data_IF_976842237641
#
_entry.id   IF_976842237641
#
_cell.length_a   1.000
_cell.length_b   1.000
_cell.length_c   1.000
_cell.angle_alpha   90.00
_cell.angle_beta   90.00
_cell.angle_gamma   90.00
#
_symmetry.space_group_name_H-M   'P 1'
#
loop_
_entity.id
_entity.type
_entity.pdbx_description
1 polymer ?
#
# COMPACT_ATOMS: atom_id res chain seq x y z
N UNK A 1 -13.01 31.53 78.43
CA UNK A 1 -12.09 31.48 77.20
C UNK A 1 -11.43 30.17 76.20
N UNK A 2 -12.59 29.51 75.20
CA UNK A 2 -12.61 28.31 74.99
C UNK A 2 -11.51 28.15 73.36
N UNK A 3 -10.45 27.66 73.84
CA UNK A 3 -9.16 27.72 72.34
C UNK A 3 -10.12 26.45 71.52
N UNK A 4 -10.54 26.72 70.44
CA UNK A 4 -10.93 25.78 69.42
C UNK A 4 -9.40 25.41 68.11
N UNK A 5 -9.22 23.93 68.75
CA UNK A 5 -8.13 23.71 68.14
C UNK A 5 -8.68 22.94 66.69
N UNK A 6 -8.37 23.73 65.20
CA UNK A 6 -8.58 23.49 64.26
C UNK A 6 -7.79 22.05 63.39
N UNK A 7 -8.70 20.57 63.46
CA UNK A 7 -8.14 19.35 62.69
C UNK A 7 -7.69 19.98 61.52
N UNK A 8 -7.01 19.95 60.61
CA UNK A 8 -6.61 20.34 59.09
C UNK A 8 -6.53 18.57 58.82
N UNK A 9 -7.64 18.10 58.41
CA UNK A 9 -7.00 16.49 57.50
C UNK A 9 -6.58 16.89 56.18
N UNK A 10 -5.46 16.22 56.05
CA UNK A 10 -4.84 16.65 54.54
C UNK A 10 -5.34 15.39 53.85
N UNK A 11 -5.81 15.32 52.91
CA UNK A 11 -5.98 14.37 51.95
C UNK A 11 -5.62 13.87 50.84
N UNK A 12 -4.43 13.02 51.51
CA UNK A 12 -3.54 12.53 50.44
C UNK A 12 -4.28 11.70 49.39
N UNK A 13 -4.50 12.33 47.92
CA UNK A 13 -4.71 11.69 47.01
C UNK A 13 -3.47 10.94 46.42
N UNK A 14 -3.27 9.39 46.50
CA UNK A 14 -2.35 8.34 46.46
C UNK A 14 -3.02 8.34 44.79
N UNK A 15 -2.23 8.96 43.61
CA UNK A 15 -2.61 8.27 42.17
C UNK A 15 -1.77 7.11 41.90
N UNK A 16 -2.21 6.19 42.08
CA UNK A 16 -1.69 4.89 41.33
C UNK A 16 -1.63 5.02 39.68
N UNK A 17 -0.52 5.20 39.82
CA UNK A 17 -0.09 5.01 38.26
C UNK A 17 -0.52 3.39 37.80
N UNK A 18 -0.83 3.14 37.61
CA UNK A 18 -1.00 1.91 37.11
C UNK A 18 0.10 1.25 35.73
N UNK A 19 0.79 0.78 35.79
CA UNK A 19 1.43 0.73 34.88
C UNK A 19 0.68 0.38 33.28
N UNK A 20 0.48 1.27 32.37
CA UNK A 20 0.23 0.74 31.09
C UNK A 20 1.19 0.02 30.16
N UNK A 21 0.34 -1.21 30.23
CA UNK A 21 0.84 -2.69 30.02
C UNK A 21 1.00 -2.62 28.32
N UNK A 22 1.74 -1.95 27.92
CA UNK A 22 1.94 -1.75 26.31
C UNK A 22 2.14 -3.17 26.08
N UNK A 23 1.08 -4.17 25.83
CA UNK A 23 1.48 -5.67 24.93
C UNK A 23 2.10 -5.10 23.76
N UNK A 24 3.64 -5.46 23.86
CA UNK A 24 4.05 -6.39 22.70
C UNK A 24 3.26 -6.56 21.93
N UNK A 25 2.99 -5.58 20.45
CA UNK A 25 2.40 -6.96 19.34
C UNK A 25 3.04 -8.29 18.90
N UNK A 26 2.83 -8.97 19.26
CA UNK A 26 3.49 -10.47 19.06
C UNK A 26 3.58 -10.54 17.81
N UNK A 27 4.98 -10.52 16.96
CA UNK A 27 5.58 -10.31 16.08
C UNK A 27 5.49 -12.36 15.30
N UNK A 28 4.35 -12.19 14.66
CA UNK A 28 4.27 -13.41 14.24
C UNK A 28 5.58 -14.24 13.05
N UNK A 29 6.46 -13.32 12.92
CA UNK A 29 7.54 -13.71 11.69
C UNK A 29 7.36 -13.10 10.41
N UNK A 30 6.66 -12.64 10.43
CA UNK A 30 6.40 -12.14 9.06
C UNK A 30 6.35 -10.58 9.15
N UNK A 31 7.39 -9.90 9.10
CA UNK A 31 7.64 -7.99 9.38
C UNK A 31 7.40 -7.65 8.25
N UNK A 32 7.01 -8.02 6.70
CA UNK A 32 7.25 -7.22 5.56
C UNK A 32 5.48 -6.82 5.42
N UNK A 33 4.91 -5.98 4.46
CA UNK A 33 3.74 -5.71 4.68
C UNK A 33 3.15 -7.22 3.59
N UNK A 34 1.56 -7.18 3.06
CA UNK A 34 1.19 -7.81 2.68
C UNK A 34 0.19 -7.08 1.56
N UNK A 35 0.80 -7.31 0.53
CA UNK A 35 -0.43 -6.26 -0.64
C UNK A 35 -1.22 -7.20 -1.73
N UNK A 36 -2.59 -7.09 -1.22
CA UNK A 36 -3.27 -7.70 -1.83
C UNK A 36 -3.75 -7.20 -3.08
N UNK A 37 -3.97 -8.27 -4.26
CA UNK A 37 -4.18 -7.65 -5.39
C UNK A 37 -5.23 -8.09 -5.92
N UNK A 38 -6.25 -7.53 -6.40
CA UNK A 38 -7.57 -7.62 -7.00
C UNK A 38 -7.81 -8.21 -8.05
N UNK A 39 -8.47 -9.09 -8.57
CA UNK A 39 -8.75 -9.41 -9.90
C UNK A 39 -9.87 -8.90 -10.73
N UNK A 40 -10.06 -9.28 -11.87
CA UNK A 40 -10.78 -8.47 -12.80
C UNK A 40 -12.03 -8.32 -12.10
N UNK A 41 -12.74 -7.48 -12.54
CA UNK A 41 -14.06 -5.78 -11.98
C UNK A 41 -13.50 -6.47 -10.75
N UNK A 42 -12.54 -6.20 -9.85
CA UNK A 42 -12.30 -5.85 -8.47
C UNK A 42 -12.37 -4.40 -8.30
N UNK A 43 -11.84 -3.82 -6.83
CA UNK A 43 -12.19 -2.64 -6.52
C UNK A 43 -11.12 -2.42 -5.11
N UNK A 44 -10.73 -1.30 -5.09
CA UNK A 44 -9.95 -1.49 -3.56
C UNK A 44 -10.92 -1.15 -2.32
N UNK A 45 -10.70 -0.55 -1.42
CA UNK A 45 -10.79 0.32 -0.20
C UNK A 45 -11.91 0.95 -0.75
N UNK A 46 -12.90 1.67 -0.22
CA UNK A 46 -14.21 2.40 0.01
C UNK A 46 -14.25 2.63 -1.43
N UNK A 47 -14.79 1.81 -3.18
CA UNK A 47 -14.89 2.26 -4.12
C UNK A 47 -16.03 1.31 -4.27
N UNK A 48 -16.55 0.52 -2.93
CA UNK A 48 -17.92 -0.30 -3.67
C UNK A 48 -19.01 0.21 -2.31
N UNK A 49 -19.10 1.07 -2.17
CA UNK A 49 -20.20 1.27 -1.08
C UNK A 49 -19.80 0.53 0.08
N UNK A 50 -18.70 0.14 0.77
CA UNK A 50 -18.34 0.07 1.89
C UNK A 50 -18.40 -1.53 1.94
N UNK A 51 -18.51 -2.35 0.66
CA UNK A 51 -18.36 -3.52 0.54
C UNK A 51 -17.17 -3.81 0.07
N UNK A 52 -16.36 -4.34 0.81
CA UNK A 52 -14.60 -4.51 0.58
C UNK A 52 -14.47 -6.11 -0.60
N UNK A 53 -13.35 -5.97 -1.12
CA UNK A 53 -13.36 -7.22 -2.07
C UNK A 53 -12.95 -8.17 -1.75
N UNK A 54 -12.07 -7.89 -0.25
CA UNK A 54 -11.28 -9.10 0.53
C UNK A 54 -12.40 -9.13 2.01
N UNK A 55 -12.79 -10.16 2.04
CA UNK A 55 -13.53 -10.16 3.22
C UNK A 55 -15.28 -9.63 3.41
N UNK A 56 -15.62 -8.81 1.62
CA UNK A 56 -17.09 -8.38 2.02
C UNK A 56 -17.02 -7.35 3.21
N UNK A 57 -18.28 -7.35 3.96
CA UNK A 57 -18.78 -6.66 4.81
C UNK A 57 -17.74 -6.90 6.48
N UNK A 58 -17.18 -7.96 6.36
CA UNK A 58 -16.14 -8.13 7.26
C UNK A 58 -14.58 -7.51 6.70
N UNK A 59 -14.55 -6.95 8.00
CA UNK A 59 -13.03 -5.74 7.86
C UNK A 59 -11.91 -6.59 7.76
N UNK A 60 -11.44 -7.47 6.96
CA UNK A 60 -10.32 -8.39 6.90
C UNK A 60 -9.02 -7.54 6.97
N UNK A 61 -8.61 -6.36 6.45
CA UNK A 61 -7.39 -5.80 7.17
C UNK A 61 -7.28 -5.23 8.59
N UNK A 62 -8.19 -4.59 9.08
CA UNK A 62 -8.42 -4.77 10.46
C UNK A 62 -7.97 -5.80 11.43
N UNK A 63 -8.84 -7.01 10.69
CA UNK A 63 -8.40 -7.89 11.56
C UNK A 63 -7.25 -8.76 11.27
N UNK A 64 -6.68 -8.18 10.39
CA UNK A 64 -5.05 -9.22 9.93
C UNK A 64 -4.30 -8.23 10.57
N UNK A 65 -4.02 -6.60 11.26
CA UNK A 65 -3.68 -5.85 11.27
C UNK A 65 -3.77 -6.62 13.49
N UNK A 66 -4.95 -7.40 13.85
CA UNK A 66 -4.97 -7.25 14.81
C UNK A 66 -4.18 -8.35 15.11
N UNK A 67 -4.14 -9.20 14.01
CA UNK A 67 -2.81 -10.35 13.92
C UNK A 67 -1.27 -10.29 13.71
N UNK A 68 -1.13 -8.81 14.48
CA UNK A 68 0.20 -8.45 13.85
C UNK A 68 1.08 -8.27 12.36
N UNK A 69 -0.38 -8.72 11.19
CA UNK A 69 0.17 -8.97 9.82
C UNK A 69 -0.60 -7.32 9.46
N UNK A 70 0.52 -6.49 8.62
CA UNK A 70 0.27 -5.65 8.03
C UNK A 70 -0.45 -5.54 6.41
N UNK A 71 -1.63 -5.38 6.34
CA UNK A 71 -2.40 -6.01 4.83
C UNK A 71 -2.51 -4.65 4.44
N UNK A 72 -2.23 -4.52 3.41
CA UNK A 72 -2.34 -3.69 2.36
C UNK A 72 -3.19 -3.90 1.00
N UNK A 73 -4.37 -3.55 1.09
CA UNK A 73 -5.54 -3.90 -0.29
C UNK A 73 -4.84 -2.74 -1.35
N UNK A 74 -4.61 -3.60 -2.40
CA UNK A 74 -4.05 -2.49 -3.52
C UNK A 74 -5.01 -2.28 -4.11
N UNK A 75 -5.03 -0.81 -4.48
CA UNK A 75 -6.33 -0.53 -5.78
C UNK A 75 -5.46 -0.03 -7.25
N UNK A 76 -5.87 -1.23 -8.13
CA UNK A 76 -5.67 -0.83 -9.62
C UNK A 76 -6.78 -0.87 -10.56
N UNK A 77 -6.72 -0.47 -11.29
CA UNK A 77 -8.33 -0.81 -12.81
C UNK A 77 -8.91 -1.91 -12.47
N UNK A 78 -10.04 -2.27 -12.80
CA UNK A 78 -10.91 -3.06 -12.48
C UNK A 78 -10.23 -4.29 -13.96
N UNK A 79 -10.57 -3.21 -14.97
CA UNK A 79 -10.47 -3.75 -16.65
C UNK A 79 -9.23 -3.47 -17.44
N UNK A 80 -8.18 -3.06 -16.77
CA UNK A 80 -7.04 -2.61 -17.33
C UNK A 80 -6.38 -3.80 -18.32
N UNK A 81 -5.16 -3.82 -18.92
CA UNK A 81 -4.45 -4.84 -18.97
C UNK A 81 -3.64 -5.14 -17.71
N UNK A 82 -2.88 -6.21 -18.00
CA UNK A 82 -2.00 -6.46 -16.62
C UNK A 82 -0.63 -5.71 -16.27
N UNK A 83 -0.23 -5.06 -17.53
CA UNK A 83 0.76 -3.96 -17.73
C UNK A 83 -0.03 -2.79 -17.13
N UNK A 84 -1.18 -2.08 -17.65
CA UNK A 84 -1.35 -0.95 -16.94
C UNK A 84 -1.59 -1.09 -15.65
N UNK A 85 -2.34 -1.78 -14.74
CA UNK A 85 -2.35 -2.60 -13.72
C UNK A 85 -0.64 -2.62 -12.54
N UNK A 86 0.43 -3.06 -13.29
CA UNK A 86 1.55 -3.49 -13.17
C UNK A 86 1.99 -1.84 -12.36
N UNK A 87 1.93 -1.00 -13.02
CA UNK A 87 2.04 -0.12 -13.23
C UNK A 87 1.41 1.18 -12.16
N UNK A 88 0.21 0.68 -12.16
CA UNK A 88 -1.04 1.70 -11.37
C UNK A 88 0.16 0.73 -10.28
N UNK A 89 -0.23 -0.49 -9.80
CA UNK A 89 0.47 -1.05 -8.56
C UNK A 89 1.50 -0.46 -7.76
N UNK A 90 2.80 -0.28 -8.79
CA UNK A 90 3.93 0.82 -8.90
C UNK A 90 3.59 2.00 -8.13
N UNK A 91 2.90 2.59 -8.78
CA UNK A 91 2.54 3.89 -8.49
C UNK A 91 1.69 3.99 -6.84
N UNK A 92 0.83 3.33 -7.12
CA UNK A 92 -0.05 2.85 -5.34
C UNK A 92 1.21 2.66 -4.53
N UNK A 93 1.87 1.92 -4.33
CA UNK A 93 3.02 1.46 -3.58
C UNK A 93 3.87 2.66 -3.10
N UNK A 94 4.45 3.19 -4.11
CA UNK A 94 5.56 4.24 -4.15
C UNK A 94 5.17 5.12 -4.16
N UNK A 95 4.08 5.89 -4.66
CA UNK A 95 3.71 7.15 -4.62
C UNK A 95 4.14 7.64 -6.36
N UNK A 96 3.88 8.98 -6.63
CA UNK A 96 4.01 9.70 -7.98
C UNK A 96 2.93 9.66 -8.96
N UNK A 97 3.17 9.54 -10.01
CA UNK A 97 1.56 9.70 -11.36
C UNK A 97 2.61 8.53 -12.06
N UNK A 98 1.35 7.58 -12.30
CA UNK A 98 1.51 6.46 -13.34
C UNK A 98 2.01 6.33 -14.14
N UNK A 99 3.05 6.23 -14.52
CA UNK A 99 3.78 5.81 -15.99
C UNK A 99 3.37 4.57 -16.61
N UNK A 100 2.75 4.67 -17.64
CA UNK A 100 2.54 3.22 -18.05
C UNK A 100 3.65 3.00 -19.53
N UNK A 101 4.64 3.71 -19.45
CA UNK A 101 5.99 3.79 -20.34
C UNK A 101 5.65 4.82 -22.25
N UNK A 102 5.89 5.05 -22.67
CA UNK A 102 6.08 5.54 -23.46
C UNK A 102 5.94 5.16 -24.81
N UNK A 103 6.57 3.84 -24.72
CA UNK A 103 6.30 2.99 -26.26
C UNK A 103 5.01 2.34 -25.99
N UNK A 104 4.90 1.65 -24.55
CA UNK A 104 3.06 1.23 -24.65
C UNK A 104 2.28 1.81 -24.98
N UNK A 105 2.16 3.22 -24.09
CA UNK A 105 0.95 3.90 -24.48
C UNK A 105 1.00 4.34 -25.91
N UNK A 106 2.11 4.56 -27.16
CA UNK A 106 2.09 4.77 -27.91
C UNK A 106 1.03 3.48 -28.75
N UNK A 107 1.80 2.43 -28.31
CA UNK A 107 1.33 1.14 -29.20
C UNK A 107 0.15 0.90 -28.78
N UNK A 108 -0.51 1.37 -27.95
CA UNK A 108 -1.80 1.07 -27.70
C UNK A 108 -2.72 2.04 -27.39
N UNK A 109 -2.60 3.77 -27.90
CA UNK A 109 -3.09 4.51 -28.13
C UNK A 109 -3.95 4.88 -27.18
N UNK A 110 -3.19 5.21 -25.58
CA UNK A 110 -3.74 6.04 -24.68
C UNK A 110 -2.95 7.09 -23.99
N UNK A 111 -2.67 7.23 -23.00
CA UNK A 111 -1.99 8.34 -22.23
C UNK A 111 -1.24 7.57 -21.58
N UNK A 112 0.43 8.32 -21.74
CA UNK A 112 1.72 7.88 -20.94
C UNK A 112 1.27 7.90 -19.51
N UNK A 113 0.76 9.01 -18.87
CA UNK A 113 0.79 9.17 -17.55
C UNK A 113 -1.31 8.79 -17.23
N UNK A 114 -1.14 8.44 -16.21
CA UNK A 114 -2.70 8.07 -15.58
C UNK A 114 -2.71 8.83 -13.51
N UNK A 115 -3.09 8.74 -12.69
CA UNK A 115 -3.44 8.99 -11.83
C UNK A 115 -2.29 9.28 -10.94
N UNK A 116 -2.46 10.25 -10.29
CA UNK A 116 -0.87 10.87 -9.02
C UNK A 116 -1.53 10.43 -7.61
N UNK A 117 -0.85 9.90 -7.06
CA UNK A 117 -0.47 9.70 -5.59
C UNK A 117 0.36 10.35 -4.91
N UNK A 118 -0.45 11.14 -4.16
CA UNK A 118 0.54 12.10 -3.27
C UNK A 118 1.71 11.61 -2.20
N UNK A 119 0.99 10.51 -1.95
CA UNK A 119 1.46 9.31 -0.92
C UNK A 119 1.58 8.09 -1.38
N UNK A 120 2.38 7.27 -1.41
CA UNK A 120 2.40 5.77 -1.25
C UNK A 120 1.83 4.97 -0.41
N UNK A 121 1.22 3.73 -0.65
CA UNK A 121 0.86 3.00 0.55
C UNK A 121 1.95 2.35 1.11
N UNK A 122 2.91 2.16 0.87
CA UNK A 122 4.67 2.17 1.25
C UNK A 122 5.57 2.67 0.46
N UNK A 123 5.82 3.93 0.59
CA UNK A 123 6.88 4.49 0.28
C UNK A 123 8.29 4.30 -0.04
N UNK A 124 8.27 3.55 1.36
CA UNK A 124 9.76 2.82 1.71
C UNK A 124 9.97 1.85 0.81
N UNK A 125 9.23 1.41 0.17
CA UNK A 125 8.97 0.08 -0.43
C UNK A 125 10.54 -0.22 -1.37
N UNK A 126 11.34 -0.87 -1.26
CA UNK A 126 12.88 -0.97 -1.48
C UNK A 126 13.30 -2.46 -1.48
N UNK A 127 14.87 -3.09 -1.50
CA UNK A 127 15.54 -3.98 -1.26
C UNK A 127 15.60 -4.52 0.07
N UNK A 128 15.56 -3.50 0.92
CA UNK A 128 15.62 -4.08 2.18
C UNK A 128 13.94 -3.93 3.06
N UNK A 129 13.23 -2.70 2.42
CA UNK A 129 11.94 -2.54 3.01
C UNK A 129 11.04 -3.76 1.86
N UNK A 130 11.03 -4.95 2.28
CA UNK A 130 10.07 -5.68 1.37
C UNK A 130 8.52 -5.86 1.34
N UNK A 131 8.16 -6.63 0.40
CA UNK A 131 6.73 -7.04 0.79
C UNK A 131 6.64 -8.23 0.10
N UNK A 132 5.39 -8.62 0.75
CA UNK A 132 4.49 -10.19 -0.18
C UNK A 132 3.64 -9.57 -1.10
N UNK A 133 3.35 -9.99 -2.27
CA UNK A 133 2.41 -9.97 -2.87
C UNK A 133 1.34 -10.76 -2.86
N UNK A 134 -0.15 -10.93 -2.65
CA UNK A 134 -0.94 -11.83 -3.16
C UNK A 134 -1.86 -11.25 -3.93
N UNK A 135 -2.26 -12.19 -5.07
CA UNK A 135 -2.96 -11.93 -6.08
C UNK A 135 -4.34 -13.08 -6.26
N UNK A 136 -5.27 -12.00 -6.30
CA UNK A 136 -6.59 -13.14 -7.06
C UNK A 136 -7.02 -13.34 -8.26
N UNK A 137 -7.46 -14.38 -8.48
CA UNK A 137 -7.59 -14.44 -10.35
C UNK A 137 -6.70 -13.58 -10.95
N UNK A 138 -7.05 -12.74 -11.82
CA UNK A 138 -5.91 -11.73 -12.72
C UNK A 138 -4.60 -10.88 -11.96
N UNK A 139 -5.18 -10.81 -10.44
CA UNK A 139 -4.65 -9.95 -9.53
C UNK A 139 -3.15 -10.93 -9.66
N UNK A 140 -2.51 -12.15 -9.81
CA UNK A 140 -1.73 -13.05 -9.79
C UNK A 140 -1.10 -12.60 -11.44
N UNK A 141 -1.52 -12.55 -12.24
CA UNK A 141 -1.43 -11.93 -13.71
C UNK A 141 -0.36 -10.40 -13.25
N UNK A 142 -1.28 -9.89 -12.75
CA UNK A 142 -0.40 -8.61 -12.38
C UNK A 142 0.69 -8.50 -11.76
N UNK A 143 0.78 -9.62 -10.42
CA UNK A 143 1.90 -9.54 -9.90
C UNK A 143 2.85 -10.05 -10.98
N UNK A 144 2.71 -11.38 -11.42
CA UNK A 144 3.44 -11.53 -12.45
C UNK A 144 4.48 -10.23 -13.14
N UNK A 145 3.61 -9.83 -13.92
CA UNK A 145 3.82 -8.34 -14.91
C UNK A 145 4.81 -7.92 -13.77
N UNK A 146 4.50 -7.22 -12.77
CA UNK A 146 4.95 -6.28 -12.37
C UNK A 146 6.65 -6.60 -11.64
N UNK A 147 6.57 -7.96 -11.23
CA UNK A 147 7.75 -9.06 -10.66
C UNK A 147 8.72 -9.29 -11.75
N UNK A 148 8.12 -9.66 -13.12
CA UNK A 148 9.12 -9.48 -14.91
C UNK A 148 9.58 -8.04 -14.79
N UNK A 149 8.73 -7.10 -15.06
CA UNK A 149 9.29 -5.51 -14.70
C UNK A 149 10.45 -4.94 -13.94
N UNK A 150 9.83 -5.17 -12.69
CA UNK A 150 11.05 -4.96 -11.70
C UNK A 150 12.11 -5.54 -11.66
N UNK A 151 12.12 -7.04 -12.18
CA UNK A 151 14.06 -7.72 -12.34
C UNK A 151 14.45 -7.35 -13.88
N UNK A 152 13.52 -7.18 -15.00
CA UNK A 152 14.49 -7.58 -15.99
C UNK A 152 13.99 -5.72 -17.12
N UNK A 153 13.26 -5.28 -16.06
CA UNK A 153 12.63 -3.82 -16.67
C UNK A 153 11.86 -4.00 -18.11
N UNK A 154 12.17 -3.29 -19.39
CA UNK A 154 11.50 -3.18 -20.37
C UNK A 154 12.46 -2.75 -21.90
N UNK A 155 12.38 -3.86 -22.56
CA UNK A 155 13.18 -3.20 -23.76
C UNK A 155 12.94 -2.77 -24.56
N UNK A 156 11.46 -2.34 -24.94
CA UNK A 156 10.92 -2.01 -25.41
C UNK A 156 10.93 -0.24 -25.01
N UNK A 157 10.44 -0.08 -23.86
CA UNK A 157 10.74 1.61 -23.10
C UNK A 157 12.11 1.95 -23.25
N UNK A 158 13.14 1.09 -22.70
CA UNK A 158 14.59 1.03 -22.91
C UNK A 158 14.75 1.72 -23.95
N UNK A 159 14.42 0.90 -25.60
CA UNK A 159 15.14 1.30 -26.72
C UNK A 159 14.13 2.75 -27.08
N UNK A 160 12.50 2.67 -26.47
CA UNK A 160 12.20 4.03 -27.30
C UNK A 160 12.60 5.36 -26.44
N UNK A 161 12.67 5.07 -24.94
CA UNK A 161 14.07 5.97 -24.56
C UNK A 161 14.99 6.62 -25.80
N UNK A 162 15.60 5.71 -25.84
CA UNK A 162 17.17 6.03 -26.53
C UNK A 162 16.78 6.41 -27.63
N UNK A 163 16.06 5.99 -28.30
CA UNK A 163 15.54 6.80 -29.33
C UNK A 163 14.97 8.01 -29.53
N UNK A 164 14.36 8.55 -28.49
CA UNK A 164 13.91 10.26 -27.87
C UNK A 164 14.48 10.57 -26.75
N UNK A 165 15.58 11.10 -26.82
CA UNK A 165 16.50 11.03 -25.20
C UNK A 165 15.98 12.70 -25.24
N UNK A 166 14.80 13.47 -25.59
CA UNK A 166 14.08 14.62 -25.62
C UNK A 166 13.43 14.67 -25.17
N UNK A 167 12.83 13.65 -24.72
CA UNK A 167 11.30 13.32 -23.19
C UNK A 167 11.47 12.99 -22.35
N UNK A 168 10.98 12.85 -21.52
CA UNK A 168 11.07 12.70 -19.78
C UNK A 168 11.59 11.13 -19.94
N UNK A 169 12.29 11.15 -18.74
CA UNK A 169 13.05 9.71 -18.62
C UNK A 169 11.75 8.84 -18.61
N UNK A 170 12.89 7.61 -18.40
CA UNK A 170 12.00 6.07 -18.41
C UNK A 170 11.52 6.16 -17.09
N UNK A 171 10.48 5.50 -16.39
CA UNK A 171 10.04 4.60 -14.85
C UNK A 171 10.75 4.04 -14.72
N UNK A 172 11.41 4.16 -12.91
CA UNK A 172 11.81 3.28 -12.42
C UNK A 172 11.21 1.39 -12.56
N UNK A 173 9.96 1.41 -12.96
CA UNK A 173 9.64 0.26 -13.08
C UNK A 173 10.04 -0.96 -14.65
N UNK A 174 10.61 0.29 -15.11
CA UNK A 174 11.07 0.00 -16.89
C UNK A 174 12.68 -0.24 -16.99
#
# INVERSE_FOLDING_TARGET
MKKLLGMIFGLVLIFSISPISTSAKETTGNDYPLVFVHGLGGWGPGEMLGVNYWGGFFDLDQYMDGKGYNMIPATVSPFSSNWDRAAELYAYLKGGTVDYGAAHAKEHGHSRYGKTYETGAYPNWDETNRIHLIGHSMGGNTIRTITDLLMDGSASEMAYHQEHPEEEGISPLF
#
